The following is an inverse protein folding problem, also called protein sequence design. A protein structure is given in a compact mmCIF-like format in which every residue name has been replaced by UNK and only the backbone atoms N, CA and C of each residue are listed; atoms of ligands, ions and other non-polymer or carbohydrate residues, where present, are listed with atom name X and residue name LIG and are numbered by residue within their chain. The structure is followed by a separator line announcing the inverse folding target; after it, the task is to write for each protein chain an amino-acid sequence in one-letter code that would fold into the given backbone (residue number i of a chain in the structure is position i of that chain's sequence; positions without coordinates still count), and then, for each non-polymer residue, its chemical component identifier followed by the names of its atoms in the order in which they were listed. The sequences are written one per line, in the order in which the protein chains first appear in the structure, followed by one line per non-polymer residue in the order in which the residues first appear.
data_IF_829493849565
#
_entry.id   IF_829493849565
#
_cell.length_a   1.000
_cell.length_b   1.000
_cell.length_c   1.000
_cell.angle_alpha   90.00
_cell.angle_beta   90.00
_cell.angle_gamma   90.00
#
_symmetry.space_group_name_H-M   'P 1'
#
loop_
_entity.id
_entity.type
_entity.pdbx_description
1 polymer ?
#
# COMPACT_ATOMS: atom_id res chain seq x y z
N UNK A 1 9.79 21.76 -18.04
CA UNK A 1 10.69 20.69 -17.69
C UNK A 1 11.75 21.08 -16.58
N UNK A 2 11.07 20.98 -15.78
CA UNK A 2 11.59 21.03 -14.38
C UNK A 2 11.68 19.83 -13.56
N UNK A 3 11.74 18.32 -14.31
CA UNK A 3 11.84 17.33 -13.24
C UNK A 3 13.41 17.06 -13.54
N UNK A 4 14.43 17.07 -12.92
CA UNK A 4 15.90 16.42 -12.56
C UNK A 4 16.84 16.92 -11.57
N UNK A 5 16.29 17.64 -10.36
CA UNK A 5 17.87 17.79 -9.60
C UNK A 5 17.49 16.74 -8.36
N UNK A 6 16.36 16.01 -7.71
CA UNK A 6 16.74 14.90 -7.19
C UNK A 6 16.85 13.94 -7.39
N UNK A 7 18.41 13.13 -7.51
CA UNK A 7 18.78 12.48 -7.51
C UNK A 7 18.88 11.31 -6.24
N UNK A 8 17.82 10.74 -6.07
CA UNK A 8 18.07 9.67 -4.86
C UNK A 8 18.64 8.57 -4.32
N UNK A 9 19.96 9.11 -5.68
CA UNK A 9 21.00 7.66 -5.28
C UNK A 9 22.77 8.37 -4.88
N UNK A 10 22.37 8.98 -3.84
CA UNK A 10 23.45 9.27 -2.94
C UNK A 10 23.76 7.50 -3.03
N UNK A 11 25.06 7.24 -3.41
CA UNK A 11 25.99 5.72 -2.93
C UNK A 11 26.23 6.20 -2.11
N UNK A 12 25.54 5.23 -1.24
CA UNK A 12 25.23 4.93 0.56
C UNK A 12 26.75 4.24 1.08
N UNK A 13 27.53 3.94 -0.14
CA UNK A 13 29.48 3.16 0.12
C UNK A 13 29.71 3.58 -0.04
N UNK A 14 29.86 4.81 -0.25
CA UNK A 14 31.48 5.56 -1.17
C UNK A 14 32.16 6.60 0.08
N UNK A 15 31.99 6.68 1.57
CA UNK A 15 32.59 6.97 2.37
C UNK A 15 33.81 5.88 2.55
N UNK A 16 35.20 6.06 2.02
CA UNK A 16 35.81 4.81 3.15
C UNK A 16 36.01 4.58 4.38
N UNK A 17 35.64 3.60 4.76
CA UNK A 17 35.67 3.20 6.10
C UNK A 17 36.77 3.56 7.15
N UNK A 18 37.96 4.04 6.43
CA UNK A 18 39.39 3.95 6.64
C UNK A 18 40.09 5.72 7.19
N UNK A 19 39.69 6.16 7.08
CA UNK A 19 39.66 8.11 6.63
C UNK A 19 38.69 8.99 6.40
N UNK A 20 38.02 9.74 7.93
CA UNK A 20 37.70 10.63 7.97
C UNK A 20 37.78 11.00 9.59
N UNK A 21 38.60 11.82 10.16
CA UNK A 21 38.28 12.67 11.24
C UNK A 21 36.85 13.23 11.22
N UNK A 22 35.48 12.85 11.27
CA UNK A 22 34.39 13.46 11.17
C UNK A 22 34.34 14.25 11.79
N UNK A 23 34.02 15.65 11.98
CA UNK A 23 33.89 16.64 12.59
C UNK A 23 32.90 16.30 13.53
N UNK A 24 32.71 16.37 15.07
CA UNK A 24 31.73 16.08 15.71
C UNK A 24 30.44 16.44 15.50
N UNK A 25 30.00 17.50 14.74
CA UNK A 25 29.01 18.04 14.18
C UNK A 25 28.29 17.31 13.19
N UNK A 26 29.25 16.99 12.13
CA UNK A 26 28.73 15.77 10.66
C UNK A 26 28.31 14.35 11.34
N UNK A 27 28.87 14.19 12.58
CA UNK A 27 28.59 12.62 13.61
C UNK A 27 27.28 12.74 13.56
N UNK A 28 27.05 14.15 14.59
CA UNK A 28 25.60 14.52 15.15
C UNK A 28 24.79 14.40 14.39
N UNK A 29 24.75 14.66 13.23
CA UNK A 29 23.89 14.74 11.73
C UNK A 29 23.41 13.66 11.43
N UNK A 30 24.64 12.96 11.21
CA UNK A 30 24.35 11.34 10.76
C UNK A 30 23.34 10.67 11.89
N UNK A 31 23.49 10.39 13.13
CA UNK A 31 22.87 9.81 14.17
C UNK A 31 21.61 10.96 14.13
N UNK A 32 21.22 11.93 14.03
CA UNK A 32 19.53 12.41 13.76
C UNK A 32 19.26 12.07 12.24
N UNK A 33 19.82 11.92 11.16
CA UNK A 33 19.33 11.48 9.99
C UNK A 33 18.89 10.11 10.66
N UNK A 34 19.99 9.02 11.11
CA UNK A 34 19.72 7.39 11.11
C UNK A 34 18.21 7.32 12.08
N UNK A 35 18.48 8.32 13.29
CA UNK A 35 17.41 7.92 14.14
C UNK A 35 15.56 8.72 13.77
N UNK A 36 16.10 9.28 12.61
CA UNK A 36 14.80 9.98 11.51
C UNK A 36 14.20 8.71 10.88
N UNK A 37 14.86 8.34 9.99
CA UNK A 37 14.64 7.11 8.55
C UNK A 37 14.23 6.15 9.92
N UNK A 38 14.76 5.79 11.03
CA UNK A 38 14.28 4.54 11.91
C UNK A 38 12.74 4.83 12.11
N UNK A 39 12.55 6.09 12.52
CA UNK A 39 11.18 6.51 13.20
C UNK A 39 10.74 6.44 11.93
N UNK A 40 10.40 6.85 10.53
CA UNK A 40 9.67 6.82 9.49
C UNK A 40 9.24 5.03 9.30
N UNK A 41 10.35 4.71 9.69
CA UNK A 41 9.87 2.75 9.79
C UNK A 41 9.39 2.41 10.02
N UNK A 42 9.29 2.89 11.52
CA UNK A 42 8.17 1.99 12.31
C UNK A 42 6.71 2.58 12.34
N UNK A 43 6.74 4.15 11.88
CA UNK A 43 5.46 4.45 11.39
C UNK A 43 4.65 3.98 10.25
N UNK A 44 5.47 3.54 8.90
CA UNK A 44 5.20 3.01 7.87
C UNK A 44 4.46 1.62 8.08
N UNK A 45 4.78 1.23 9.41
CA UNK A 45 4.83 -0.48 9.57
C UNK A 45 3.44 0.00 10.82
N UNK A 46 3.57 0.59 11.25
CA UNK A 46 2.08 0.62 12.33
C UNK A 46 1.13 1.43 11.49
N UNK A 47 1.14 2.11 10.44
CA UNK A 47 -0.13 2.48 10.07
C UNK A 47 -0.56 1.09 8.90
N UNK A 48 0.60 0.50 8.43
CA UNK A 48 0.15 -0.91 7.96
C UNK A 48 -0.35 -1.46 8.52
N UNK A 49 -0.45 -1.65 9.98
CA UNK A 49 -0.50 -2.99 10.84
C UNK A 49 -2.13 -2.55 11.04
N UNK A 50 -2.04 -1.09 11.37
CA UNK A 50 -3.41 -0.74 12.07
C UNK A 50 -4.42 -0.89 11.02
N UNK A 51 -4.16 -0.60 9.82
CA UNK A 51 -4.92 -0.57 8.67
C UNK A 51 -5.16 -2.22 8.44
N UNK A 52 -4.30 -3.09 8.29
CA UNK A 52 -4.50 -4.91 8.33
C UNK A 52 -5.96 -4.87 9.72
N UNK A 53 -5.35 -4.57 10.73
CA UNK A 53 -5.98 -5.01 11.52
C UNK A 53 -7.38 -4.37 11.97
N UNK A 54 -7.55 -3.21 11.46
CA UNK A 54 -8.84 -3.02 11.37
C UNK A 54 -9.40 -3.29 9.83
N UNK A 55 -8.84 -3.97 9.01
CA UNK A 55 -9.54 -5.06 7.65
C UNK A 55 -10.05 -6.13 8.58
N UNK A 56 -9.21 -6.85 8.84
CA UNK A 56 -9.23 -8.27 9.31
C UNK A 56 -10.74 -7.94 10.64
N UNK A 57 -10.72 -7.14 11.40
CA UNK A 57 -12.13 -6.81 12.47
C UNK A 57 -13.04 -6.46 11.92
N UNK A 58 -13.13 -5.91 10.94
CA UNK A 58 -14.69 -5.43 10.02
C UNK A 58 -14.85 -6.56 9.08
N UNK A 59 -14.26 -6.78 8.14
CA UNK A 59 -14.66 -7.79 7.01
C UNK A 59 -14.40 -8.90 7.42
N UNK A 60 -15.59 -9.55 7.28
CA UNK A 60 -16.08 -11.25 7.62
C UNK A 60 -16.17 -11.66 6.20
N UNK A 61 -15.23 -12.57 5.17
CA UNK A 61 -15.88 -13.26 4.34
C UNK A 61 -16.74 -13.73 4.35
N UNK A 62 -17.55 -13.45 3.06
CA UNK A 62 -19.13 -13.99 2.78
C UNK A 62 -18.77 -15.46 3.11
N UNK A 63 -20.05 -16.80 3.42
CA UNK A 63 -19.51 -17.69 3.16
C UNK A 63 -20.63 -18.29 1.75
N UNK A 64 -20.02 -18.75 0.91
CA UNK A 64 -20.64 -18.86 -0.22
C UNK A 64 -20.64 -20.45 -0.26
N UNK A 65 -22.06 -21.19 -0.68
CA UNK A 65 -22.19 -22.28 -1.53
C UNK A 65 -21.84 -22.69 -2.74
N UNK A 66 -21.70 -23.66 -3.21
CA UNK A 66 -22.18 -23.88 -4.76
C UNK A 66 -23.80 -24.30 -5.24
N UNK A 67 -24.00 -23.56 -5.68
CA UNK A 67 -25.86 -23.62 -6.05
C UNK A 67 -26.51 -22.17 -5.26
N UNK A 68 -25.58 -21.19 -4.49
CA UNK A 68 -25.99 -19.82 -4.57
C UNK A 68 -26.45 -19.06 -5.26
N UNK A 69 -27.40 -18.52 -5.31
CA UNK A 69 -27.77 -17.46 -6.32
C UNK A 69 -26.88 -16.13 -5.51
N UNK A 70 -25.85 -15.28 -6.11
CA UNK A 70 -25.17 -14.46 -5.53
C UNK A 70 -25.39 -12.87 -6.53
N UNK A 71 -25.58 -12.14 -5.73
CA UNK A 71 -25.61 -10.36 -6.68
C UNK A 71 -24.13 -10.09 -6.62
N UNK A 72 -23.50 -9.64 -7.96
CA UNK A 72 -22.34 -9.04 -8.05
C UNK A 72 -22.13 -8.11 -8.10
N UNK A 73 -21.56 -7.03 -7.56
CA UNK A 73 -21.67 -5.36 -7.15
C UNK A 73 -20.89 -4.81 -8.66
N UNK A 74 -21.56 -3.78 -9.33
CA UNK A 74 -21.35 -3.23 -10.38
C UNK A 74 -20.22 -2.16 -10.13
N UNK A 75 -19.95 -1.64 -9.23
CA UNK A 75 -19.13 -0.96 -8.78
C UNK A 75 -17.61 -0.88 -9.36
N UNK A 76 -17.07 -2.07 -9.61
CA UNK A 76 -15.40 -2.02 -9.89
C UNK A 76 -15.83 -2.77 -11.50
N UNK A 77 -16.88 -3.05 -11.74
CA UNK A 77 -17.21 -3.21 -13.43
C UNK A 77 -16.73 -2.15 -14.53
N UNK A 78 -15.40 -2.36 -15.25
CA UNK A 78 -14.87 -1.12 -16.10
C UNK A 78 -15.70 -1.69 -17.75
N UNK A 79 -16.15 -2.38 -17.84
CA UNK A 79 -16.82 -2.63 -19.13
C UNK A 79 -18.34 -2.63 -19.17
N UNK A 80 -19.18 -1.87 -18.54
CA UNK A 80 -20.36 -1.46 -18.43
C UNK A 80 -20.14 -0.35 -19.04
N UNK A 81 -20.63 0.13 -20.37
CA UNK A 81 -20.70 1.61 -20.56
C UNK A 81 -21.93 2.21 -20.21
N UNK A 82 -21.91 3.67 -19.81
CA UNK A 82 -23.01 4.13 -19.59
C UNK A 82 -22.62 4.94 -18.33
N UNK A 83 -23.75 5.88 -17.77
CA UNK A 83 -23.51 7.33 -16.85
C UNK A 83 -23.94 6.21 -15.24
N UNK A 84 -22.53 6.70 -14.51
CA UNK A 84 -21.96 6.17 -13.15
C UNK A 84 -23.80 5.91 -12.19
N UNK A 85 -24.59 7.11 -12.24
CA UNK A 85 -26.03 7.18 -11.69
C UNK A 85 -27.18 6.47 -12.26
N UNK A 86 -26.73 5.75 -13.41
CA UNK A 86 -28.29 4.99 -14.08
C UNK A 86 -27.96 3.37 -13.78
N UNK A 87 -26.13 3.32 -13.59
CA UNK A 87 -26.37 1.59 -13.01
C UNK A 87 -26.39 0.47 -12.26
N UNK A 88 -26.84 -0.06 -12.67
CA UNK A 88 -27.60 -0.91 -11.08
C UNK A 88 -26.30 -1.46 -10.13
N UNK A 89 -26.88 -0.90 -9.02
CA UNK A 89 -25.96 -0.86 -8.04
C UNK A 89 -24.93 -2.53 -8.37
N UNK A 90 -25.93 -3.80 -8.70
CA UNK A 90 -25.76 -4.76 -8.30
C UNK A 90 -26.36 -5.73 -9.92
N UNK A 91 -25.93 -6.76 -10.38
CA UNK A 91 -26.10 -7.27 -11.30
C UNK A 91 -26.56 -8.89 -11.17
N UNK A 92 -26.85 -10.10 -11.75
CA UNK A 92 -27.76 -11.10 -11.43
C UNK A 92 -28.78 -11.23 -11.14
N UNK A 93 -29.60 -12.40 -10.37
CA UNK A 93 -28.66 -13.65 -10.01
C UNK A 93 -27.81 -14.46 -10.77
N UNK A 94 -26.72 -14.52 -10.07
CA UNK A 94 -25.85 -15.38 -10.95
C UNK A 94 -25.81 -16.80 -9.96
N UNK A 95 -26.03 -17.91 -10.49
CA UNK A 95 -25.54 -19.21 -9.47
C UNK A 95 -24.33 -19.61 -9.81
N UNK A 96 -23.54 -19.60 -8.36
CA UNK A 96 -22.20 -20.50 -8.26
C UNK A 96 -21.89 -21.90 -8.58
N UNK A 97 -20.95 -22.21 -9.61
CA UNK A 97 -20.51 -23.32 -10.21
C UNK A 97 -19.30 -23.60 -9.55
N UNK A 98 -19.01 -24.79 -9.17
CA UNK A 98 -17.30 -25.06 -9.10
C UNK A 98 -17.26 -25.38 -10.71
N UNK A 99 -16.06 -24.68 -11.13
CA UNK A 99 -15.00 -24.97 -12.33
C UNK A 99 -14.18 -25.92 -12.12
N UNK A 100 -14.66 -26.78 -13.03
CA UNK A 100 -13.95 -28.57 -12.61
C UNK A 100 -12.42 -28.36 -13.19
#
# INVERSE_FOLDING_TARGET
MLEEVWNSRLPYDTLKNDLVYIHPTASSFKSILDKGRHHENICMQDSFNYAKERWDKIHKPPNFKIGDLVLVSTLNFNNIKGPKKLKDSFAGPFMIKALH
#
